data_IF_721422936697
#
_entry.id   IF_721422936697
#
_cell.length_a   1.000
_cell.length_b   1.000
_cell.length_c   1.000
_cell.angle_alpha   90.00
_cell.angle_beta   90.00
_cell.angle_gamma   90.00
#
_symmetry.space_group_name_H-M   'P 1'
#
loop_
_entity.id
_entity.type
_entity.pdbx_description
1 polymer ?
#
# COMPACT_ATOMS: atom_id res chain seq x y z
N UNK A 1 10.38 -13.55 -20.45
CA UNK A 1 10.09 -12.47 -19.21
C UNK A 1 10.76 -11.33 -18.57
N UNK A 2 9.39 -10.17 -18.85
CA UNK A 2 9.65 -9.14 -17.80
C UNK A 2 9.99 -8.99 -16.55
N UNK A 3 11.22 -8.73 -15.53
CA UNK A 3 11.08 -8.01 -14.48
C UNK A 3 10.69 -7.27 -14.71
N UNK A 4 9.48 -6.66 -13.97
CA UNK A 4 8.78 -5.38 -12.90
C UNK A 4 9.35 -4.62 -11.86
N UNK A 5 8.92 -3.54 -12.01
CA UNK A 5 9.10 -2.69 -11.04
C UNK A 5 7.73 -2.13 -10.31
N UNK A 6 7.96 -1.73 -8.83
CA UNK A 6 6.70 -1.55 -8.26
C UNK A 6 5.82 0.10 -9.29
N UNK A 7 4.93 0.28 -8.91
CA UNK A 7 4.54 1.15 -9.70
C UNK A 7 3.17 1.62 -9.00
N UNK A 8 2.72 2.52 -8.33
CA UNK A 8 1.45 2.87 -7.58
C UNK A 8 1.25 4.20 -7.81
N UNK A 9 0.08 4.59 -8.40
CA UNK A 9 -1.29 4.94 -8.08
C UNK A 9 -2.07 5.40 -7.51
N UNK A 10 -2.37 7.11 -7.14
CA UNK A 10 -3.63 7.59 -6.25
C UNK A 10 -4.67 7.42 -7.53
N UNK A 11 -5.55 6.64 -7.57
CA UNK A 11 -6.67 6.54 -9.18
C UNK A 11 -7.88 7.57 -8.18
N UNK A 12 -8.39 7.67 -7.33
CA UNK A 12 -9.34 8.28 -6.20
C UNK A 12 -8.82 8.02 -4.74
N UNK A 13 -9.57 9.53 -4.33
CA UNK A 13 -10.01 10.18 -2.88
C UNK A 13 -10.85 10.26 -2.55
N UNK A 14 -11.51 10.87 -1.97
CA UNK A 14 -12.51 11.55 -0.94
C UNK A 14 -12.53 13.01 -1.55
N UNK A 15 -13.22 13.71 -2.31
CA UNK A 15 -13.05 15.18 -2.10
C UNK A 15 -12.69 16.38 -1.16
N UNK A 16 -11.85 16.84 -1.12
CA UNK A 16 -11.72 17.85 0.22
C UNK A 16 -11.49 16.64 1.06
N UNK A 17 -10.83 15.85 1.36
CA UNK A 17 -10.72 14.51 2.52
C UNK A 17 -10.86 15.48 4.03
N UNK A 18 -10.14 16.44 4.08
CA UNK A 18 -9.80 17.05 5.53
C UNK A 18 -11.12 17.59 6.05
N UNK A 19 -11.68 18.54 5.22
CA UNK A 19 -12.90 19.11 5.01
C UNK A 19 -14.19 18.12 5.78
N UNK A 20 -14.38 16.80 4.90
CA UNK A 20 -15.12 15.59 5.03
C UNK A 20 -15.14 15.16 6.90
N UNK A 21 -13.30 15.14 7.06
CA UNK A 21 -13.49 14.29 8.31
C UNK A 21 -13.55 15.61 9.42
N UNK A 22 -13.33 17.03 9.39
CA UNK A 22 -13.82 18.09 10.05
C UNK A 22 -15.16 18.01 10.12
N UNK A 23 -16.10 17.67 9.37
CA UNK A 23 -17.35 18.33 9.40
C UNK A 23 -17.83 16.73 10.15
N UNK A 24 -17.42 15.91 9.92
CA UNK A 24 -18.12 14.36 10.77
C UNK A 24 -17.47 14.41 12.42
N UNK A 25 -16.32 15.07 12.67
CA UNK A 25 -15.80 15.64 13.99
C UNK A 25 -16.76 16.99 14.80
N UNK A 26 -17.15 18.09 13.80
CA UNK A 26 -18.03 19.04 14.31
C UNK A 26 -19.53 18.93 14.60
N UNK A 27 -19.96 17.62 13.80
CA UNK A 27 -20.95 17.41 13.96
C UNK A 27 -21.22 16.33 15.21
N UNK A 28 -20.79 16.10 15.83
CA UNK A 28 -21.12 15.40 17.05
C UNK A 28 -21.64 16.58 17.86
N UNK A 29 -21.07 17.60 18.13
CA UNK A 29 -20.67 18.49 19.11
C UNK A 29 -21.38 19.88 18.35
N UNK A 30 -22.27 20.10 17.38
CA UNK A 30 -22.39 21.20 16.96
C UNK A 30 -24.51 21.55 17.14
N UNK A 31 -25.05 22.55 17.37
CA UNK A 31 -25.87 22.56 17.22
C UNK A 31 -26.98 23.16 15.90
N UNK A 32 -25.66 23.48 14.75
CA UNK A 32 -26.13 24.24 13.70
C UNK A 32 -26.47 23.21 12.85
N UNK A 33 -27.34 23.26 11.90
CA UNK A 33 -27.43 22.35 10.76
C UNK A 33 -26.44 21.80 9.46
N UNK A 34 -26.61 21.02 9.34
CA UNK A 34 -25.01 20.29 7.75
C UNK A 34 -24.64 21.32 7.05
N UNK A 35 -25.59 21.82 6.38
CA UNK A 35 -25.33 22.76 5.66
C UNK A 35 -24.65 24.25 6.38
N UNK A 36 -25.34 25.29 7.28
CA UNK A 36 -24.01 26.26 7.78
C UNK A 36 -22.84 25.69 8.71
N UNK A 37 -22.81 24.50 8.98
CA UNK A 37 -21.59 24.23 9.51
C UNK A 37 -20.17 23.39 8.23
N UNK A 38 -21.41 23.04 6.93
CA UNK A 38 -20.50 23.25 6.41
C UNK A 38 -19.35 24.30 5.20
N UNK A 39 -20.58 25.10 5.43
CA UNK A 39 -20.28 26.45 5.44
C UNK A 39 -19.20 26.79 5.82
N UNK A 40 -18.94 27.13 7.34
CA UNK A 40 -18.12 27.46 7.74
C UNK A 40 -17.08 26.74 8.10
N UNK A 41 -16.72 25.15 8.08
CA UNK A 41 -15.63 24.69 7.81
C UNK A 41 -14.94 25.03 6.14
N UNK A 42 -15.77 25.13 5.05
CA UNK A 42 -15.46 25.52 3.92
C UNK A 42 -14.65 26.69 3.92
N UNK A 43 -14.61 27.56 4.76
CA UNK A 43 -14.51 29.28 5.05
C UNK A 43 -13.40 29.02 6.12
N UNK A 44 -12.98 28.39 6.76
CA UNK A 44 -11.52 28.10 7.75
C UNK A 44 -10.68 26.61 7.33
N UNK A 45 -9.05 27.12 7.23
CA UNK A 45 -8.34 25.85 7.55
C UNK A 45 -8.58 25.40 8.92
N UNK A 46 -8.73 23.77 8.69
CA UNK A 46 -9.16 22.82 9.46
C UNK A 46 -7.75 22.38 10.30
N UNK A 47 -6.69 22.53 9.95
CA UNK A 47 -5.83 21.66 10.00
C UNK A 47 -5.55 22.00 11.89
N UNK A 48 -5.02 22.85 12.38
CA UNK A 48 -4.98 22.68 13.89
C UNK A 48 -6.53 21.99 14.70
N UNK A 49 -7.62 21.97 13.92
CA UNK A 49 -8.93 21.42 14.72
C UNK A 49 -8.58 19.82 14.56
N UNK A 50 -8.29 19.50 13.01
CA UNK A 50 -7.64 17.70 12.50
C UNK A 50 -6.23 17.26 12.99
N UNK A 51 -5.62 17.93 13.74
CA UNK A 51 -4.07 17.75 14.77
C UNK A 51 -4.93 17.54 16.08
N UNK A 52 -5.58 18.60 16.47
CA UNK A 52 -5.81 17.94 17.82
C UNK A 52 -7.00 16.74 18.12
N UNK A 53 -8.09 16.49 17.07
CA UNK A 53 -8.22 15.52 16.95
C UNK A 53 -8.00 13.87 16.83
N UNK A 54 -6.81 14.06 16.01
CA UNK A 54 -5.86 12.88 16.22
C UNK A 54 -5.45 12.30 17.18
N UNK A 55 -4.82 13.60 17.90
CA UNK A 55 -4.39 13.58 19.00
C UNK A 55 -5.30 13.31 20.44
N UNK A 56 -5.86 13.29 20.30
CA UNK A 56 -7.38 13.10 21.52
C UNK A 56 -7.38 11.73 21.20
N UNK A 57 -6.98 11.19 19.79
CA UNK A 57 -7.51 9.29 19.40
C UNK A 57 -9.12 9.28 18.63
N UNK A 58 -9.37 10.40 18.92
CA UNK A 58 -10.54 10.60 17.80
C UNK A 58 -11.09 10.06 16.42
N UNK A 59 -10.22 9.06 16.52
CA UNK A 59 -9.58 8.37 14.83
C UNK A 59 -11.18 8.02 13.92
N UNK A 60 -11.89 8.17 14.63
CA UNK A 60 -13.15 7.44 13.84
C UNK A 60 -13.93 8.88 12.83
N UNK A 61 -13.66 9.22 13.01
CA UNK A 61 -14.15 10.55 12.09
C UNK A 61 -13.23 10.54 10.93
N UNK A 62 -11.97 9.84 11.08
CA UNK A 62 -10.79 9.91 9.68
C UNK A 62 -11.56 8.78 8.96
N UNK A 63 -12.30 7.83 9.51
CA UNK A 63 -12.93 6.38 8.13
C UNK A 63 -13.69 7.34 7.10
N UNK A 64 -14.29 9.00 7.44
CA UNK A 64 -15.18 9.28 5.72
C UNK A 64 -14.52 9.45 5.04
N UNK A 65 -13.25 9.56 4.88
CA UNK A 65 -12.00 9.78 4.01
C UNK A 65 -11.65 8.56 3.70
N UNK A 66 -11.75 8.21 2.44
CA UNK A 66 -11.33 7.25 1.46
C UNK A 66 -10.36 7.44 0.52
N UNK A 67 -9.37 6.68 0.16
CA UNK A 67 -7.98 6.43 -0.85
C UNK A 67 -8.36 5.15 -1.79
N UNK A 68 -7.91 5.39 -2.99
CA UNK A 68 -8.13 3.98 -3.75
C UNK A 68 -6.99 4.21 -4.35
N UNK A 69 -5.84 2.90 -4.82
CA UNK A 69 -4.20 3.29 -5.20
C UNK A 69 -4.59 1.82 -6.05
N UNK A 70 -4.39 1.90 -7.78
CA UNK A 70 -3.54 0.91 -8.30
C UNK A 70 -2.23 0.60 -8.01
N UNK A 71 -2.39 -0.62 -7.96
CA UNK A 71 -0.47 -1.14 -7.74
C UNK A 71 0.00 -1.96 -8.49
N UNK A 72 0.84 -1.81 -9.11
CA UNK A 72 1.47 -2.93 -10.64
C UNK A 72 3.10 -3.07 -10.23
N UNK A 73 3.51 -4.34 -10.63
CA UNK A 73 5.18 -4.80 -10.31
C UNK A 73 5.26 -5.45 -8.78
N UNK A 74 4.32 -5.70 -8.13
CA UNK A 74 4.23 -6.36 -7.00
C UNK A 74 4.57 -7.70 -6.90
N UNK A 75 4.83 -8.58 -6.01
CA UNK A 75 4.69 -9.88 -6.10
C UNK A 75 3.65 -10.41 -5.06
N UNK A 76 3.41 -11.98 -5.47
CA UNK A 76 2.23 -12.52 -4.75
C UNK A 76 2.90 -12.41 -3.34
N UNK A 77 4.01 -12.23 -2.91
CA UNK A 77 4.51 -12.27 -1.31
C UNK A 77 4.02 -11.00 -1.39
N UNK A 78 4.35 -10.35 -1.60
CA UNK A 78 3.48 -8.88 -0.80
C UNK A 78 2.16 -9.00 -1.20
N UNK A 79 1.11 -9.70 -1.46
CA UNK A 79 -0.03 -9.52 -1.77
C UNK A 79 -0.62 -10.84 -0.17
N UNK A 80 -0.28 -11.65 -0.08
CA UNK A 80 -0.07 -12.20 1.28
C UNK A 80 0.37 -11.51 2.37
N UNK A 81 0.68 -10.84 2.51
CA UNK A 81 1.17 -9.79 3.42
C UNK A 81 0.10 -8.11 3.32
N UNK A 82 0.18 -7.89 2.19
CA UNK A 82 -0.99 -6.80 2.22
C UNK A 82 -2.72 -7.04 2.66
N UNK A 83 -2.84 -8.27 1.89
CA UNK A 83 -4.32 -8.80 2.38
C UNK A 83 -4.76 -8.98 3.94
N UNK A 84 -4.11 -8.85 4.88
CA UNK A 84 -4.07 -8.93 6.29
C UNK A 84 -4.13 -8.01 6.36
N UNK A 85 -4.51 -6.51 6.12
CA UNK A 85 -4.97 -5.60 6.52
C UNK A 85 -6.84 -5.40 6.30
N UNK A 86 -7.57 -5.87 6.97
CA UNK A 86 -8.92 -6.23 6.57
C UNK A 86 -9.93 -5.22 6.63
N UNK A 87 -9.75 -4.13 6.84
CA UNK A 87 -10.77 -2.70 6.81
C UNK A 87 -10.29 -2.37 5.40
N UNK A 88 -9.92 -2.75 4.30
CA UNK A 88 -9.77 -2.59 3.00
C UNK A 88 -10.25 -3.10 2.36
N UNK A 89 -10.81 -3.34 0.72
CA UNK A 89 -11.26 -3.59 -0.38
C UNK A 89 -10.00 -3.94 -1.61
N UNK A 90 -10.34 -4.95 -1.84
CA UNK A 90 -8.97 -5.46 -2.46
C UNK A 90 -9.74 -5.98 -4.17
N UNK A 91 -9.35 -5.89 -5.41
CA UNK A 91 -9.37 -6.13 -6.35
C UNK A 91 -7.76 -6.60 -7.21
N UNK A 92 -7.52 -8.05 -7.12
CA UNK A 92 -6.48 -8.59 -7.51
C UNK A 92 -6.87 -9.20 -8.61
N UNK A 93 -5.64 -9.10 -10.01
CA UNK A 93 -5.56 -10.17 -11.04
C UNK A 93 -5.38 -11.63 -10.50
N UNK A 94 -6.49 -11.95 -11.31
CA UNK A 94 -6.88 -13.67 -11.54
C UNK A 94 -6.05 -14.57 -12.26
N UNK A 95 -5.27 -14.86 -11.93
CA UNK A 95 -4.19 -16.28 -12.24
C UNK A 95 -5.04 -17.49 -12.78
N UNK A 96 -6.27 -17.28 -12.37
CA UNK A 96 -7.87 -18.46 -12.84
C UNK A 96 -8.17 -18.15 -14.57
N UNK A 97 -8.29 -16.59 -13.87
CA UNK A 97 -8.86 -16.24 -15.76
C UNK A 97 -8.18 -15.83 -16.60
N UNK A 98 -6.78 -15.16 -16.20
CA UNK A 98 -6.03 -14.83 -17.01
C UNK A 98 -4.99 -15.73 -17.16
N UNK A 99 -4.94 -16.29 -18.50
CA UNK A 99 -3.56 -16.90 -18.88
C UNK A 99 -2.24 -16.42 -18.51
N UNK A 100 -1.11 -17.42 -18.12
CA UNK A 100 0.29 -16.80 -17.84
C UNK A 100 0.80 -17.79 -19.16
N UNK A 101 0.14 -18.38 -20.09
CA UNK A 101 1.16 -19.12 -21.11
C UNK A 101 1.91 -18.59 -21.90
N UNK A 102 1.65 -17.48 -22.00
CA UNK A 102 2.72 -16.49 -22.90
C UNK A 102 3.80 -15.90 -22.49
N UNK A 103 3.66 -15.40 -21.10
CA UNK A 103 4.84 -14.82 -19.96
C UNK A 103 3.80 -15.01 -18.68
N UNK A 104 5.01 -14.80 -17.86
CA UNK A 104 4.53 -14.30 -16.71
C UNK A 104 5.89 -12.93 -16.44
N UNK A 105 4.94 -12.04 -15.69
CA UNK A 105 6.14 -11.32 -15.22
C UNK A 105 6.76 -11.40 -13.90
N UNK A 106 7.84 -10.98 -13.29
CA UNK A 106 8.28 -11.35 -11.79
C UNK A 106 9.48 -10.19 -11.38
N UNK A 107 9.29 -10.64 -9.92
CA UNK A 107 10.10 -9.41 -9.19
C UNK A 107 11.56 -10.18 -8.67
N UNK A 108 12.49 -9.41 -8.97
CA UNK A 108 13.89 -10.25 -8.50
C UNK A 108 14.01 -9.17 -6.92
N UNK A 109 14.07 -10.25 -6.07
CA UNK A 109 14.88 -9.34 -4.62
C UNK A 109 15.73 -8.79 -4.56
N UNK A 110 15.73 -7.71 -4.03
CA UNK A 110 17.27 -6.69 -3.80
C UNK A 110 18.22 -7.88 -3.48
N UNK A 111 18.26 -8.45 -2.76
CA UNK A 111 19.39 -9.70 -1.56
C UNK A 111 19.49 -10.67 -2.81
N UNK A 112 19.07 -10.90 -4.22
CA UNK A 112 19.47 -11.55 -5.08
C UNK A 112 20.53 -10.98 -6.16
N UNK A 113 19.84 -9.48 -6.13
CA UNK A 113 20.29 -8.54 -7.23
C UNK A 113 22.02 -7.88 -6.59
N UNK A 114 22.04 -7.91 -5.19
CA UNK A 114 23.05 -7.67 -4.74
C UNK A 114 24.14 -9.16 -4.74
N UNK A 115 23.81 -10.17 -4.59
CA UNK A 115 24.86 -11.09 -5.20
C UNK A 115 25.89 -11.06 -6.69
N UNK A 116 25.05 -10.15 -7.37
CA UNK A 116 25.38 -10.04 -8.71
C UNK A 116 25.13 -10.74 -10.05
N UNK A 117 25.07 -10.16 -10.84
CA UNK A 117 24.91 -10.80 -12.18
C UNK A 117 24.60 -12.05 -12.46
N UNK A 118 25.85 -13.26 -12.12
CA UNK A 118 25.69 -14.26 -12.10
C UNK A 118 24.46 -14.92 -11.34
N UNK A 119 24.36 -14.31 -10.22
CA UNK A 119 22.67 -15.28 -9.26
C UNK A 119 21.44 -14.63 -10.30
N UNK A 120 21.26 -13.04 -10.27
CA UNK A 120 20.32 -12.75 -11.40
C UNK A 120 20.34 -13.67 -12.52
N UNK A 121 20.93 -14.31 -13.53
CA UNK A 121 20.71 -14.43 -14.70
C UNK A 121 20.43 -16.11 -14.08
N UNK A 122 20.80 -16.51 -13.06
CA UNK A 122 20.56 -17.68 -12.00
C UNK A 122 19.05 -17.96 -11.80
N UNK A 123 18.34 -16.52 -11.35
CA UNK A 123 17.33 -16.91 -11.07
C UNK A 123 15.92 -16.19 -12.36
N UNK A 124 16.51 -15.93 -13.41
CA UNK A 124 16.19 -15.50 -14.29
C UNK A 124 16.11 -17.33 -15.14
N UNK A 125 16.74 -18.05 -15.08
CA UNK A 125 16.66 -18.94 -15.75
C UNK A 125 15.58 -19.91 -15.05
N UNK A 126 15.59 -20.01 -13.25
CA UNK A 126 14.73 -20.18 -12.57
C UNK A 126 12.96 -20.18 -13.06
N UNK A 127 13.02 -18.93 -13.16
CA UNK A 127 11.53 -18.54 -13.47
C UNK A 127 11.55 -18.77 -15.24
N UNK A 128 12.13 -18.64 -16.17
CA UNK A 128 11.53 -19.38 -16.90
C UNK A 128 11.50 -20.83 -16.99
N UNK A 129 12.16 -21.74 -16.46
CA UNK A 129 11.85 -23.16 -15.80
C UNK A 129 10.59 -23.28 -15.51
N UNK A 130 10.15 -22.57 -14.47
CA UNK A 130 8.72 -22.34 -14.10
C UNK A 130 7.55 -22.12 -14.87
N UNK A 131 7.95 -21.46 -16.02
CA UNK A 131 6.75 -21.25 -17.19
C UNK A 131 6.97 -22.10 -18.07
N UNK A 132 8.06 -22.76 -18.10
CA UNK A 132 7.96 -24.21 -18.91
C UNK A 132 6.92 -25.04 -18.33
N UNK A 133 7.36 -25.60 -17.39
CA UNK A 133 6.54 -26.46 -16.05
C UNK A 133 4.62 -25.55 -15.65
N UNK A 134 4.33 -24.55 -16.36
CA UNK A 134 3.00 -23.84 -15.85
C UNK A 134 2.31 -24.25 -17.31
N UNK A 135 3.39 -23.97 -18.73
CA UNK A 135 2.84 -24.57 -19.84
C UNK A 135 2.52 -25.83 -20.47
N UNK A 136 3.68 -26.84 -19.60
CA UNK A 136 3.50 -28.36 -19.97
C UNK A 136 2.21 -28.38 -19.19
N UNK A 137 1.61 -27.87 -18.12
CA UNK A 137 0.45 -28.59 -17.19
C UNK A 137 -0.84 -28.12 -17.37
N UNK A 138 -1.02 -26.72 -18.24
CA UNK A 138 -1.63 -26.45 -19.35
C UNK A 138 -2.33 -27.70 -20.04
N UNK A 139 -1.26 -27.44 -21.10
CA UNK A 139 -1.61 -28.81 -22.30
C UNK A 139 -2.06 -30.33 -21.62
N UNK A 140 -1.41 -30.35 -20.63
CA UNK A 140 -1.52 -31.75 -19.90
C UNK A 140 -3.36 -32.06 -19.74
N UNK A 141 -3.73 -30.82 -18.65
CA UNK A 141 -5.00 -30.33 -18.60
C UNK A 141 -6.10 -30.07 -19.62
N UNK A 142 -5.45 -30.30 -20.88
CA UNK A 142 -6.28 -30.07 -22.27
C UNK A 142 -6.67 -28.87 -22.78
N UNK A 143 -5.78 -27.47 -21.94
CA UNK A 143 -5.83 -26.66 -22.37
C UNK A 143 -7.36 -25.85 -22.51
N UNK A 144 -8.05 -26.04 -21.56
CA UNK A 144 -9.37 -25.93 -21.00
C UNK A 144 -9.63 -23.90 -20.69
N UNK A 145 -9.06 -22.99 -20.67
CA UNK A 145 -8.79 -21.86 -20.32
C UNK A 145 -8.98 -21.64 -18.57
N UNK A 146 -9.76 -21.01 -18.17
CA UNK A 146 -10.17 -21.39 -17.11
C UNK A 146 -9.51 -22.19 -16.31
N UNK A 147 -10.22 -23.31 -16.33
CA UNK A 147 -10.44 -24.74 -15.74
C UNK A 147 -8.63 -25.14 -15.70
N UNK A 148 -7.77 -25.60 -16.37
CA UNK A 148 -6.54 -25.57 -16.78
C UNK A 148 -5.62 -24.43 -15.82
N UNK A 149 -5.89 -23.72 -16.02
CA UNK A 149 -5.93 -22.10 -15.42
C UNK A 149 -5.82 -22.48 -13.65
N UNK A 150 -6.56 -23.07 -13.44
CA UNK A 150 -7.43 -22.75 -11.74
C UNK A 150 -5.88 -23.96 -11.26
N UNK A 151 -5.64 -25.29 -11.56
CA UNK A 151 -4.76 -26.40 -11.34
C UNK A 151 -3.08 -25.68 -11.97
N UNK A 152 -3.04 -26.00 -13.18
CA UNK A 152 -1.67 -25.48 -13.65
C UNK A 152 -0.92 -23.80 -12.73
N UNK A 153 -1.43 -22.84 -11.95
CA UNK A 153 -0.92 -21.89 -11.67
C UNK A 153 -0.30 -22.23 -10.64
N UNK A 154 -0.65 -23.28 -9.56
CA UNK A 154 0.11 -23.93 -8.57
C UNK A 154 1.79 -24.02 -8.78
N UNK A 155 2.41 -24.40 -10.09
CA UNK A 155 3.45 -24.32 -10.13
C UNK A 155 4.41 -22.76 -10.35
N UNK A 156 3.64 -21.96 -10.09
CA UNK A 156 3.96 -20.41 -10.38
C UNK A 156 4.55 -19.93 -8.95
N UNK A 157 5.46 -18.98 -9.15
CA UNK A 157 6.24 -18.66 -8.48
C UNK A 157 5.81 -17.88 -7.34
N UNK A 158 5.97 -17.48 -6.48
CA UNK A 158 5.88 -16.63 -5.40
C UNK A 158 6.38 -15.06 -5.85
N UNK A 159 7.17 -15.35 -6.62
CA UNK A 159 7.62 -14.06 -7.20
C UNK A 159 6.87 -13.61 -8.17
N UNK A 160 6.25 -14.31 -9.21
CA UNK A 160 5.27 -14.27 -9.76
C UNK A 160 4.50 -12.78 -9.44
N UNK A 161 4.73 -11.49 -10.65
CA UNK A 161 3.51 -10.27 -10.56
C UNK A 161 2.46 -10.62 -10.33
N UNK A 162 1.38 -9.57 -9.49
CA UNK A 162 0.50 -9.47 -9.29
C UNK A 162 0.00 -7.97 -9.50
N UNK A 163 -1.19 -7.65 -9.81
CA UNK A 163 -1.80 -5.88 -10.19
C UNK A 163 -2.91 -6.12 -9.24
N UNK A 164 -3.11 -4.68 -9.11
CA UNK A 164 -4.33 -4.87 -7.47
C UNK A 164 -4.90 -3.83 -7.65
N UNK A 165 -6.12 -3.21 -7.10
CA UNK A 165 -7.05 -2.21 -7.00
C UNK A 165 -6.71 -2.28 -5.39
N UNK A 166 -6.43 -1.72 -4.46
CA UNK A 166 -6.68 -1.16 -3.22
C UNK A 166 -7.12 0.19 -2.39
N UNK A 167 -8.74 -0.01 -1.85
CA UNK A 167 -9.07 0.99 -1.44
C UNK A 167 -9.46 0.76 0.24
N UNK A 168 -8.86 1.72 0.93
CA UNK A 168 -8.73 2.11 2.39
C UNK A 168 -8.97 3.19 2.83
N UNK A 169 -9.66 3.41 3.64
CA UNK A 169 -10.01 4.83 4.74
C UNK A 169 -8.81 5.70 5.15
N UNK A 170 -9.13 6.60 5.49
CA UNK A 170 -7.46 7.40 6.89
C UNK A 170 -7.29 6.65 7.68
N UNK A 171 -7.90 5.93 8.83
CA UNK A 171 -7.96 5.29 9.93
C UNK A 171 -7.23 4.16 9.75
N UNK A 172 -7.50 2.99 8.63
CA UNK A 172 -6.80 2.24 8.09
C UNK A 172 -5.53 2.47 7.42
N UNK A 173 -4.69 3.38 6.54
CA UNK A 173 -3.86 3.72 6.24
C UNK A 173 -2.70 4.41 7.08
N UNK A 174 -3.35 4.94 8.22
CA UNK A 174 -2.36 5.57 9.11
C UNK A 174 -2.31 4.36 9.98
N UNK A 175 -2.98 3.28 10.09
CA UNK A 175 -2.33 2.15 10.70
C UNK A 175 -1.52 0.74 9.93
N UNK A 176 -1.75 1.21 8.45
CA UNK A 176 -0.84 0.35 7.77
C UNK A 176 0.49 1.24 7.30
N UNK A 177 0.71 2.36 7.36
CA UNK A 177 1.43 2.82 7.24
C UNK A 177 2.49 2.74 8.46
N UNK A 178 1.67 3.07 9.96
CA UNK A 178 2.37 2.79 11.02
C UNK A 178 3.71 1.46 11.33
N UNK A 179 2.48 0.21 9.96
CA UNK A 179 3.52 -0.96 10.33
C UNK A 179 4.29 -1.53 9.37
N UNK A 180 3.87 -0.64 8.01
CA UNK A 180 4.33 -1.32 6.87
C UNK A 180 5.58 -0.28 6.65
N UNK A 181 5.45 1.02 6.64
CA UNK A 181 6.82 1.98 6.61
C UNK A 181 7.79 1.43 7.77
N UNK A 182 7.75 1.21 8.82
CA UNK A 182 8.79 0.55 9.90
C UNK A 182 9.89 -0.42 9.02
N UNK A 183 11.10 -0.27 9.37
CA UNK A 183 12.33 -0.74 8.93
C UNK A 183 12.09 -2.17 9.08
N UNK A 184 11.46 -3.04 9.89
CA UNK A 184 11.34 -4.16 10.08
C UNK A 184 10.19 -4.91 9.25
N UNK A 185 9.30 -4.02 8.38
CA UNK A 185 8.84 -4.79 7.71
C UNK A 185 9.70 -5.25 6.14
N UNK A 186 9.09 -6.11 5.48
CA UNK A 186 9.79 -6.90 4.45
C UNK A 186 9.67 -5.71 3.36
N UNK A 187 11.20 -5.85 3.22
CA UNK A 187 11.28 -4.93 2.03
C UNK A 187 10.48 -4.22 0.65
N UNK A 188 9.19 -5.04 0.44
CA UNK A 188 8.68 -4.38 -0.93
C UNK A 188 7.33 -4.19 -0.33
N UNK A 189 6.86 -4.66 0.64
CA UNK A 189 5.44 -4.27 0.89
C UNK A 189 6.04 -2.76 1.96
N UNK A 190 7.34 -2.44 2.48
CA UNK A 190 7.60 -0.94 2.84
C UNK A 190 8.01 -0.17 1.80
N UNK A 191 8.12 -0.66 0.33
CA UNK A 191 8.15 0.44 -0.21
C UNK A 191 6.84 0.63 -0.73
N UNK A 192 5.68 0.12 -1.16
CA UNK A 192 4.67 0.05 -1.42
C UNK A 192 3.88 1.25 -0.33
N UNK A 193 4.08 0.92 0.98
CA UNK A 193 3.60 2.14 1.84
C UNK A 193 4.21 3.62 2.03
N UNK A 194 5.69 3.18 1.64
CA UNK A 194 5.87 4.80 1.51
C UNK A 194 5.94 5.27 0.21
N UNK A 195 6.15 4.30 -0.94
CA UNK A 195 5.03 5.56 -1.92
C UNK A 195 3.51 5.93 -1.81
N UNK A 196 2.51 5.43 -1.10
CA UNK A 196 1.08 5.35 -1.19
C UNK A 196 1.71 6.22 0.04
N UNK A 197 2.14 6.26 1.27
CA UNK A 197 2.29 7.92 1.83
C UNK A 197 2.25 8.90 1.14
N UNK A 198 4.08 8.92 0.50
CA UNK A 198 4.00 9.88 -0.33
C UNK A 198 2.67 10.69 -1.00
N UNK A 199 1.70 9.74 -1.61
CA UNK A 199 0.91 10.05 -1.99
C UNK A 199 -0.46 10.81 -1.56
N UNK A 200 -0.30 10.06 -0.67
CA UNK A 200 -1.59 10.43 0.37
C UNK A 200 -1.03 11.76 0.95
N UNK A 201 0.15 12.19 1.23
CA UNK A 201 0.57 13.36 1.92
C UNK A 201 0.33 15.01 1.14
N UNK A 202 0.26 14.18 -0.09
CA UNK A 202 0.12 15.22 -1.56
C UNK A 202 -1.11 15.51 -1.06
N UNK A 203 -2.26 14.86 -1.40
CA UNK A 203 -3.75 14.90 -1.47
C UNK A 203 -3.98 14.84 -0.34
N UNK A 204 -3.67 14.76 0.74
CA UNK A 204 -4.39 15.34 3.08
C UNK A 204 -3.27 15.47 3.54
N UNK A 205 -2.21 16.50 3.26
CA UNK A 205 -1.03 16.89 3.93
C UNK A 205 -1.44 16.65 5.79
N UNK A 206 -2.33 17.38 6.32
CA UNK A 206 -3.23 17.13 7.70
C UNK A 206 -2.82 16.13 7.87
N UNK A 207 -4.27 15.51 7.44
CA UNK A 207 -4.39 13.88 7.80
C UNK A 207 -2.72 12.77 7.74
N UNK A 208 -1.67 13.16 6.88
CA UNK A 208 -1.11 12.31 6.71
C UNK A 208 0.50 12.55 7.25
N UNK A 209 0.35 14.59 8.04
CA UNK A 209 1.47 15.05 8.83
C UNK A 209 2.51 13.92 9.55
N UNK A 210 1.84 13.40 10.54
CA UNK A 210 2.60 12.90 11.04
C UNK A 210 2.76 10.96 10.85
N UNK A 211 1.62 11.02 9.14
CA UNK A 211 2.28 9.46 8.93
C UNK A 211 3.44 8.98 9.00
N UNK A 212 3.52 7.95 9.43
CA UNK A 212 4.75 6.41 9.05
C UNK A 212 5.30 5.71 10.41
N UNK A 213 6.28 5.12 10.27
CA UNK A 213 6.49 4.08 11.48
C UNK A 213 6.01 4.76 12.86
N UNK A 214 5.91 4.06 13.82
CA UNK A 214 4.82 4.12 14.73
C UNK A 214 6.56 5.43 15.56
N UNK A 215 7.16 4.92 15.26
CA UNK A 215 8.68 6.13 16.19
C UNK A 215 8.26 7.37 15.42
N UNK A 216 7.69 7.56 14.55
CA UNK A 216 7.71 9.08 14.16
C UNK A 216 7.11 9.79 15.15
N UNK A 217 6.12 9.39 15.93
CA UNK A 217 5.24 10.09 16.69
C UNK A 217 5.11 9.75 18.41
N UNK A 218 6.44 8.82 18.59
CA UNK A 218 6.97 9.15 20.15
C UNK A 218 8.08 8.03 19.58
N UNK A 219 7.88 7.55 20.77
CA UNK A 219 8.92 6.32 21.31
C UNK A 219 8.77 5.10 20.54
N UNK A 220 9.81 4.34 20.14
CA UNK A 220 9.72 2.95 18.91
C UNK A 220 8.96 2.00 19.98
N UNK A 221 8.04 1.72 19.55
CA UNK A 221 6.33 0.59 19.59
C UNK A 221 7.32 -0.96 19.54
N UNK A 222 8.60 -1.30 19.12
CA UNK A 222 9.24 -2.27 19.26
C UNK A 222 9.87 -2.61 20.33
N UNK A 223 9.75 -1.52 21.33
CA UNK A 223 10.80 -2.03 22.34
C UNK A 223 12.43 -2.59 22.29
N UNK A 224 12.84 -3.66 22.46
CA UNK A 224 13.85 -4.48 22.60
C UNK A 224 14.12 -4.62 21.10
N UNK A 225 13.65 -4.95 20.20
CA UNK A 225 13.26 -5.49 19.15
C UNK A 225 13.50 -3.68 18.00
N UNK A 226 13.46 -2.66 18.74
CA UNK A 226 13.82 -1.61 18.10
C UNK A 226 15.50 -1.68 16.96
N UNK A 227 15.00 -1.34 15.94
CA UNK A 227 16.18 -0.85 14.97
C UNK A 227 17.27 0.36 15.00
N UNK A 228 17.07 0.87 15.88
CA UNK A 228 18.11 1.77 16.74
C UNK A 228 18.07 3.36 15.97
N UNK A 229 17.21 3.18 14.58
CA UNK A 229 17.79 3.92 14.02
C UNK A 229 16.50 5.55 14.03
N UNK A 230 15.33 5.59 14.95
CA UNK A 230 14.52 6.04 15.15
C UNK A 230 14.54 7.83 14.85
N UNK A 231 15.71 8.02 15.18
CA UNK A 231 16.23 9.90 14.71
C UNK A 231 15.79 9.77 13.29
N UNK A 232 16.68 9.05 12.61
CA UNK A 232 17.36 9.31 11.10
C UNK A 232 15.89 8.71 10.74
N UNK A 233 15.24 7.83 11.25
CA UNK A 233 13.57 7.90 10.35
C UNK A 233 12.82 8.81 10.52
N UNK A 234 12.28 9.55 11.72
CA UNK A 234 11.70 10.80 11.93
C UNK A 234 11.98 11.52 10.70
N UNK A 235 13.67 12.14 10.73
CA UNK A 235 14.13 12.67 9.61
C UNK A 235 13.54 12.52 7.95
N UNK A 236 13.55 11.00 8.03
CA UNK A 236 13.04 10.26 6.20
C UNK A 236 11.08 11.02 6.26
N UNK A 237 10.92 10.92 7.62
CA UNK A 237 9.12 11.20 7.20
C UNK A 237 8.72 12.80 6.77
N UNK A 238 9.21 12.87 8.16
CA UNK A 238 9.62 14.98 8.08
C UNK A 238 9.73 15.64 6.98
N UNK A 239 10.51 15.19 6.69
CA UNK A 239 11.07 15.82 5.12
C UNK A 239 10.17 15.51 3.53
N UNK A 240 9.72 14.51 3.97
CA UNK A 240 8.52 14.02 2.75
C UNK A 240 7.50 15.71 2.67
N UNK A 241 7.23 16.00 3.90
CA UNK A 241 6.29 16.91 4.19
C UNK A 241 6.82 18.55 3.04
N UNK A 242 8.62 18.39 3.21
CA UNK A 242 8.65 19.84 2.55
C UNK A 242 9.26 19.50 1.87
N UNK A 243 9.43 18.54 0.77
CA UNK A 243 9.23 18.72 -1.04
C UNK A 243 7.94 19.17 -1.38
N UNK A 244 7.13 20.42 -1.04
CA UNK A 244 6.61 21.02 -1.63
C UNK A 244 7.37 21.97 -2.42
N UNK A 245 7.28 21.96 -3.43
CA UNK A 245 8.18 22.54 -4.46
C UNK A 245 7.87 23.04 -5.87
#
# INVERSE_FOLDING_TARGET
>A
MPEKNLHVELIAHTPLPEQVCALGAKLCYAKADVAALREKISAQDQGVFLEKIMESGHLSVLEHATFTFAVEGVSRVLLAQLTRHRIASFSVQSQRYVSLAETFSYIIPPAIKALGEEAVSEYRRQMAQMQTWYIEWQEKLGAKGEKSNEDARFVLPNACETRLIVTMNTRELLHFFELRCCSRAQWEIRALADEMLRQCKLAAPVLFANAGPGCVRGQCPEGVKSCGRSQEIRRKYIVMNEKRG
#
